data_IF_161465622704
#
_entry.id   IF_161465622704
#
_cell.length_a   1.000
_cell.length_b   1.000
_cell.length_c   1.000
_cell.angle_alpha   90.00
_cell.angle_beta   90.00
_cell.angle_gamma   90.00
#
_symmetry.space_group_name_H-M   'P 1'
#
loop_
_entity.id
_entity.type
_entity.pdbx_description
1 polymer ?
#
# COMPACT_ATOMS: atom_id res chain seq x y z
N UNK A 1 -8.62 15.24 -4.85
CA UNK A 1 -8.17 14.52 -6.51
C UNK A 1 -6.94 13.48 -6.00
N UNK A 2 -6.21 14.09 -5.20
CA UNK A 2 -4.75 13.40 -5.20
C UNK A 2 -4.60 12.02 -5.16
N UNK A 3 -5.75 10.78 -4.18
CA UNK A 3 -5.97 9.91 -4.02
C UNK A 3 -6.88 9.44 -5.53
N UNK A 4 -7.46 9.97 -5.96
CA UNK A 4 -7.99 9.43 -7.17
C UNK A 4 -7.34 9.57 -8.62
N UNK A 5 -6.15 10.62 -8.48
CA UNK A 5 -4.97 10.57 -9.74
C UNK A 5 -4.53 9.41 -9.23
N UNK A 6 -3.60 8.76 -8.15
CA UNK A 6 -3.31 7.82 -8.04
C UNK A 6 -3.49 6.33 -8.09
N UNK A 7 -4.98 6.11 -8.35
CA UNK A 7 -5.66 5.11 -9.20
C UNK A 7 -5.36 4.54 -10.33
N UNK A 8 -4.39 3.46 -10.79
CA UNK A 8 -4.35 2.60 -11.64
C UNK A 8 -5.33 2.06 -12.38
N UNK A 9 -6.62 1.85 -11.78
CA UNK A 9 -8.21 1.42 -12.48
C UNK A 9 -8.59 2.46 -13.15
N UNK A 10 -8.63 2.17 -14.74
CA UNK A 10 -8.99 3.04 -15.79
C UNK A 10 -10.53 3.29 -15.36
N UNK A 11 -11.37 2.70 -15.43
CA UNK A 11 -12.53 2.24 -15.01
C UNK A 11 -13.11 3.21 -13.90
N UNK A 12 -12.43 3.28 -12.96
CA UNK A 12 -12.86 3.89 -11.76
C UNK A 12 -12.72 5.61 -11.83
N UNK A 13 -11.42 5.84 -12.64
CA UNK A 13 -10.94 7.46 -12.78
C UNK A 13 -11.72 7.76 -14.15
N UNK A 14 -11.69 7.51 -15.52
CA UNK A 14 -12.10 7.81 -16.29
C UNK A 14 -13.49 9.01 -16.32
N UNK A 15 -14.08 8.95 -15.61
CA UNK A 15 -15.35 9.90 -15.08
C UNK A 15 -14.98 11.44 -14.85
N UNK A 16 -13.68 11.15 -13.91
CA UNK A 16 -12.94 12.15 -13.13
C UNK A 16 -11.89 12.80 -13.87
N UNK A 17 -12.01 12.77 -15.13
CA UNK A 17 -10.73 13.54 -16.00
C UNK A 17 -11.14 14.59 -16.03
N UNK A 18 -10.00 15.47 -16.23
CA UNK A 18 -8.80 15.41 -15.84
C UNK A 18 -8.14 15.35 -14.43
N UNK A 19 -7.47 14.55 -14.28
CA UNK A 19 -6.74 14.21 -13.02
C UNK A 19 -5.54 15.66 -12.45
N UNK A 20 -5.32 15.17 -11.18
CA UNK A 20 -4.14 15.91 -10.94
C UNK A 20 -2.79 14.83 -11.79
N UNK A 21 -2.35 16.17 -12.62
CA UNK A 21 -0.90 15.85 -13.51
C UNK A 21 0.47 15.03 -12.25
N UNK A 22 1.25 14.54 -13.49
CA UNK A 22 2.65 13.99 -12.08
C UNK A 22 2.17 12.84 -11.49
N UNK A 23 1.32 11.67 -11.79
CA UNK A 23 0.82 10.77 -11.73
C UNK A 23 1.08 9.82 -12.80
N UNK A 24 2.17 9.03 -12.46
CA UNK A 24 2.58 7.69 -13.62
C UNK A 24 2.04 6.27 -13.14
N UNK A 25 1.26 5.65 -13.81
CA UNK A 25 1.21 4.23 -13.87
C UNK A 25 2.13 3.15 -14.19
N UNK A 26 2.01 2.24 -13.71
CA UNK A 26 2.99 0.99 -14.39
C UNK A 26 2.06 -0.21 -14.41
N UNK A 27 2.41 -1.40 -15.23
CA UNK A 27 1.61 -2.56 -15.03
C UNK A 27 1.30 -3.18 -13.66
N UNK A 28 0.28 -4.33 -13.38
CA UNK A 28 0.13 -4.54 -11.91
C UNK A 28 0.67 -6.11 -12.76
N UNK A 29 1.72 -6.40 -10.98
CA UNK A 29 2.09 -7.57 -11.24
C UNK A 29 1.41 -8.78 -11.36
N UNK A 30 0.60 -9.18 -12.57
CA UNK A 30 -0.61 -10.15 -12.83
C UNK A 30 0.04 -10.98 -13.47
N UNK A 31 0.73 -12.06 -12.84
CA UNK A 31 1.28 -13.50 -13.42
C UNK A 31 -0.07 -14.01 -14.25
N UNK A 32 -1.18 -14.40 -13.86
CA UNK A 32 -2.49 -14.64 -14.76
C UNK A 32 -2.51 -14.43 -15.81
N UNK A 33 -2.58 -13.38 -15.82
CA UNK A 33 -2.41 -12.57 -17.52
C UNK A 33 -1.43 -11.28 -17.51
N UNK A 34 0.18 -11.78 -17.35
CA UNK A 34 1.01 -11.06 -17.52
C UNK A 34 0.83 -10.05 -18.96
N UNK A 35 1.57 -9.08 -18.41
CA UNK A 35 1.54 -8.06 -19.39
C UNK A 35 2.51 -7.79 -20.14
N UNK A 36 3.54 -8.51 -19.76
CA UNK A 36 4.82 -8.88 -20.38
C UNK A 36 4.94 -10.09 -21.10
N UNK A 37 3.78 -10.45 -21.11
CA UNK A 37 3.81 -12.01 -21.62
C UNK A 37 4.69 -13.40 -21.33
N UNK A 38 5.42 -12.90 -19.74
CA UNK A 38 6.02 -14.00 -19.85
C UNK A 38 5.77 -14.84 -18.76
N UNK A 39 6.04 -15.83 -18.73
CA UNK A 39 6.16 -17.10 -17.46
C UNK A 39 7.10 -17.07 -16.44
N UNK A 40 6.63 -17.33 -14.80
CA UNK A 40 7.26 -17.62 -13.94
C UNK A 40 7.66 -19.06 -13.41
N UNK A 41 9.07 -19.64 -13.11
CA UNK A 41 9.76 -18.72 -13.18
C UNK A 41 10.92 -17.53 -13.44
N UNK A 42 11.27 -18.05 -15.41
CA UNK A 42 12.08 -17.40 -15.90
C UNK A 42 11.82 -16.05 -16.49
N UNK A 43 10.75 -15.38 -15.86
CA UNK A 43 10.95 -14.37 -16.14
C UNK A 43 11.22 -13.13 -14.91
N UNK A 44 12.00 -14.03 -13.60
CA UNK A 44 12.37 -13.08 -12.94
C UNK A 44 12.19 -12.24 -12.28
N UNK A 45 10.86 -11.69 -12.30
CA UNK A 45 10.21 -10.36 -11.44
C UNK A 45 10.22 -9.24 -12.36
N UNK A 46 10.56 -8.96 -13.81
CA UNK A 46 10.63 -8.42 -14.80
C UNK A 46 9.89 -7.20 -14.84
N UNK A 47 8.04 -7.60 -14.25
CA UNK A 47 7.43 -6.68 -13.86
C UNK A 47 8.06 -5.51 -12.98
N UNK A 48 8.59 -5.64 -11.61
CA UNK A 48 9.07 -4.73 -10.50
C UNK A 48 10.20 -3.62 -11.40
N UNK A 49 10.59 -4.54 -12.35
CA UNK A 49 12.00 -3.38 -12.83
C UNK A 49 11.41 -2.48 -13.68
N UNK A 50 9.96 -2.36 -14.20
CA UNK A 50 9.01 -1.40 -14.62
C UNK A 50 9.56 0.08 -14.36
N UNK A 51 9.55 -0.17 -12.74
CA UNK A 51 9.61 1.49 -11.90
C UNK A 51 11.34 1.41 -11.99
N UNK A 52 12.20 0.77 -12.17
CA UNK A 52 13.23 1.60 -12.18
C UNK A 52 14.02 2.08 -13.51
N UNK A 53 13.11 1.48 -14.78
CA UNK A 53 12.92 2.20 -16.15
C UNK A 53 12.31 3.26 -16.24
N UNK A 54 11.56 3.76 -15.19
CA UNK A 54 10.32 4.67 -15.40
C UNK A 54 10.88 5.91 -15.16
N UNK A 55 11.42 5.27 -13.37
CA UNK A 55 12.28 6.71 -12.47
C UNK A 55 13.69 6.93 -13.62
N UNK A 56 14.35 5.93 -14.27
CA UNK A 56 15.59 6.52 -15.02
C UNK A 56 14.69 7.44 -16.13
N UNK A 57 13.49 7.33 -16.50
CA UNK A 57 12.99 7.95 -17.81
C UNK A 57 12.63 9.41 -17.48
N UNK A 58 12.13 9.12 -16.44
CA UNK A 58 11.35 10.57 -16.16
C UNK A 58 12.53 11.60 -15.20
N UNK A 59 13.82 11.01 -14.98
CA UNK A 59 14.85 11.53 -13.64
C UNK A 59 14.24 11.57 -12.64
N UNK A 60 15.30 10.08 -12.09
CA UNK A 60 15.14 10.08 -10.34
C UNK A 60 14.98 11.43 -9.60
N UNK A 61 15.53 12.58 -9.66
CA UNK A 61 15.61 13.89 -9.20
C UNK A 61 13.56 14.39 -9.00
N UNK A 62 12.87 13.75 -10.03
CA UNK A 62 11.52 14.51 -10.19
C UNK A 62 10.66 13.23 -9.76
N UNK A 63 11.26 12.12 -9.43
CA UNK A 63 10.21 11.33 -8.73
C UNK A 63 10.43 10.77 -7.24
N UNK A 64 9.18 11.75 -6.40
CA UNK A 64 8.73 11.46 -4.96
C UNK A 64 8.63 10.39 -4.35
N UNK A 65 7.93 9.36 -4.81
CA UNK A 65 7.64 8.68 -4.04
C UNK A 65 6.61 7.22 -5.25
N UNK A 66 6.70 5.98 -4.74
CA UNK A 66 6.11 5.16 -5.22
C UNK A 66 4.65 4.62 -4.62
N UNK A 67 3.71 4.13 -4.63
CA UNK A 67 2.64 3.83 -3.82
C UNK A 67 2.10 2.64 -4.73
N UNK A 68 2.07 1.62 -3.84
CA UNK A 68 1.18 0.44 -4.27
C UNK A 68 0.72 -0.27 -3.26
N UNK A 69 -0.15 -1.69 -3.20
CA UNK A 69 -1.08 -2.30 -2.44
C UNK A 69 0.14 -3.22 -2.31
N UNK A 70 0.22 -4.22 -1.37
CA UNK A 70 1.50 -5.11 -0.91
C UNK A 70 0.27 -6.60 -1.90
N UNK A 71 -0.87 -6.63 -1.47
CA UNK A 71 -1.73 -7.21 -2.59
C UNK A 71 -2.42 -5.98 -3.11
N UNK A 72 -2.89 -6.13 -4.37
CA UNK A 72 -3.82 -6.10 -5.05
C UNK A 72 -5.34 -6.04 -4.77
N UNK A 73 -6.14 -5.37 -3.89
CA UNK A 73 -7.49 -6.10 -3.57
C UNK A 73 -8.23 -5.54 -4.63
N UNK A 74 -8.52 -4.33 -4.86
CA UNK A 74 -9.73 -3.83 -5.39
C UNK A 74 -10.07 -4.22 -6.86
N UNK A 75 -8.25 -4.34 -7.32
CA UNK A 75 -8.50 -4.77 -8.67
C UNK A 75 -8.45 -6.32 -8.87
N UNK A 76 -8.76 -6.92 -8.54
CA UNK A 76 -8.92 -8.63 -8.51
C UNK A 76 -8.26 -9.47 -7.96
N UNK A 77 -8.10 -9.17 -6.52
CA UNK A 77 -7.11 -9.73 -5.66
C UNK A 77 -6.07 -10.86 -6.72
N UNK A 78 -5.02 -9.47 -7.10
CA UNK A 78 -3.58 -9.79 -7.34
C UNK A 78 -2.34 -9.91 -6.83
N UNK A 79 -2.17 -10.95 -6.50
CA UNK A 79 -0.63 -11.57 -5.76
C UNK A 79 0.58 -11.14 -6.46
N UNK A 80 1.15 -10.07 -5.84
CA UNK A 80 2.85 -10.36 -6.46
C UNK A 80 3.53 -11.48 -6.87
N UNK A 81 4.31 -11.58 -7.31
CA UNK A 81 5.57 -12.77 -7.17
C UNK A 81 6.05 -12.85 -6.02
N UNK A 82 6.52 -13.54 -5.51
CA UNK A 82 7.75 -13.72 -4.06
C UNK A 82 9.14 -12.72 -5.07
N UNK A 83 9.01 -11.82 -3.48
CA UNK A 83 10.28 -10.85 -3.96
C UNK A 83 9.86 -9.49 -4.68
N UNK A 84 8.90 -9.49 -5.11
CA UNK A 84 8.71 -8.36 -5.66
C UNK A 84 8.36 -7.00 -4.38
N UNK A 85 8.29 -6.98 -3.55
CA UNK A 85 8.15 -6.06 -2.50
C UNK A 85 9.49 -5.74 -1.83
N UNK A 86 10.38 -6.86 -1.79
CA UNK A 86 11.78 -6.20 -1.44
C UNK A 86 12.63 -6.11 -2.66
N UNK A 87 12.56 -6.51 -3.97
CA UNK A 87 13.06 -5.97 -5.16
C UNK A 87 12.54 -3.96 -4.91
N UNK A 88 11.30 -3.44 -4.83
CA UNK A 88 10.83 -2.39 -4.82
C UNK A 88 11.28 -2.15 -4.00
N UNK A 89 10.89 -1.84 -2.52
CA UNK A 89 12.62 -1.64 -1.66
C UNK A 89 13.68 -0.85 -2.17
N UNK A 90 14.49 -2.19 -2.84
CA UNK A 90 15.98 -1.78 -3.65
C UNK A 90 15.61 -0.97 -4.10
N UNK A 91 14.80 -0.59 -5.28
CA UNK A 91 14.66 0.21 -6.65
C UNK A 91 14.70 2.08 -5.54
N UNK A 92 13.83 1.91 -4.63
CA UNK A 92 13.18 3.19 -4.21
C UNK A 92 14.56 3.48 -3.09
N UNK A 93 15.44 2.54 -2.55
CA UNK A 93 16.47 2.73 -2.07
C UNK A 93 17.89 3.20 -3.08
N UNK A 94 18.28 2.73 -4.31
CA UNK A 94 19.15 2.72 -4.90
C UNK A 94 18.96 4.07 -5.59
N UNK A 95 17.68 4.84 -5.49
CA UNK A 95 16.95 5.95 -6.05
C UNK A 95 16.77 7.61 -5.38
N UNK A 96 16.18 6.95 -3.80
CA UNK A 96 16.18 7.56 -3.03
C UNK A 96 14.96 8.47 -3.40
N UNK A 97 13.97 7.45 -3.60
CA UNK A 97 12.70 7.58 -3.87
C UNK A 97 11.41 7.04 -2.72
N UNK A 98 10.86 7.48 -2.40
CA UNK A 98 10.30 7.28 -0.95
C UNK A 98 9.05 6.02 -1.36
N UNK A 99 9.04 5.35 -0.60
CA UNK A 99 8.15 3.77 -0.96
C UNK A 99 7.15 4.13 0.29
N UNK A 100 5.74 3.87 -0.35
CA UNK A 100 4.42 4.07 0.23
C UNK A 100 3.66 3.03 0.03
N UNK A 101 3.53 1.89 1.02
CA UNK A 101 2.38 0.81 0.89
C UNK A 101 0.69 1.25 1.22
N UNK A 102 0.01 1.37 0.44
CA UNK A 102 -1.49 1.41 0.48
C UNK A 102 -2.14 0.03 1.44
N UNK A 103 -2.09 -0.06 2.61
CA UNK A 103 -2.66 -1.61 3.48
C UNK A 103 -3.89 -1.12 3.86
N UNK A 104 -4.96 -0.70 2.87
CA UNK A 104 -5.87 0.00 3.41
C UNK A 104 -6.79 -1.59 3.10
N UNK A 105 -6.34 -2.07 2.51
CA UNK A 105 -7.03 -4.11 2.46
C UNK A 105 -6.27 -4.49 2.95
N UNK A 106 -5.03 -4.33 2.89
CA UNK A 106 -4.21 -5.66 3.17
C UNK A 106 -4.06 -5.75 4.81
N UNK A 107 -4.31 -4.59 5.43
CA UNK A 107 -3.73 -4.48 6.85
C UNK A 107 -5.18 -5.50 7.88
N UNK A 108 -4.54 -5.11 9.02
CA UNK A 108 -5.83 -5.14 9.92
C UNK A 108 -5.88 -6.64 10.42
N UNK A 109 -4.76 -7.44 10.05
CA UNK A 109 -5.01 -9.18 9.64
C UNK A 109 -5.77 -9.95 8.66
N UNK A 110 -6.35 -9.35 7.62
CA UNK A 110 -6.98 -9.73 6.12
C UNK A 110 -5.97 -10.51 5.64
N UNK A 111 -4.86 -10.91 5.34
CA UNK A 111 -3.33 -11.21 4.68
C UNK A 111 -3.11 -12.95 5.59
N UNK A 112 -3.03 -12.82 6.67
CA UNK A 112 -2.75 -13.61 7.95
C UNK A 112 -1.72 -12.89 8.69
N UNK A 113 -1.34 -11.91 8.30
CA UNK A 113 -0.40 -10.99 9.07
C UNK A 113 -1.15 -9.84 9.05
N UNK A 114 -0.49 -9.07 10.74
CA UNK A 114 -1.22 -7.87 10.85
C UNK A 114 -1.12 -7.30 9.85
N UNK A 115 -0.06 -6.64 9.02
CA UNK A 115 0.07 -6.02 7.44
C UNK A 115 0.43 -6.87 6.60
N UNK A 116 0.02 -6.44 4.97
CA UNK A 116 0.39 -7.89 3.59
C UNK A 116 2.20 -7.42 3.83
N UNK A 117 2.90 -6.40 3.91
CA UNK A 117 4.21 -5.84 3.85
C UNK A 117 5.10 -6.91 4.49
N UNK A 118 4.48 -7.56 5.65
CA UNK A 118 5.10 -8.43 6.81
C UNK A 118 5.58 -9.96 5.82
N UNK A 119 4.64 -10.14 4.77
CA UNK A 119 4.98 -11.52 4.23
C UNK A 119 6.16 -11.46 3.96
N UNK A 120 6.79 -10.34 2.99
CA UNK A 120 7.97 -10.06 2.81
C UNK A 120 8.99 -9.38 3.41
N UNK A 121 8.70 -8.94 4.56
CA UNK A 121 9.34 -8.43 5.51
C UNK A 121 10.15 -6.85 5.33
N UNK A 122 9.32 -6.27 4.38
CA UNK A 122 9.75 -4.91 3.82
C UNK A 122 8.82 -4.16 4.88
N UNK A 123 9.86 -2.57 5.18
CA UNK A 123 8.95 -1.66 5.29
C UNK A 123 8.99 -0.29 4.79
N UNK A 124 7.73 0.14 4.40
CA UNK A 124 7.45 1.15 3.57
C UNK A 124 7.95 2.55 4.31
N UNK A 125 8.29 3.64 3.61
CA UNK A 125 8.57 4.88 4.45
C UNK A 125 7.28 5.66 4.99
N UNK A 126 6.24 4.94 4.39
CA UNK A 126 4.67 5.69 4.84
C UNK A 126 3.61 4.53 4.40
N UNK A 127 3.43 4.48 5.34
CA UNK A 127 2.05 3.15 5.43
C UNK A 127 0.29 4.28 5.25
N UNK A 128 -0.37 3.69 4.64
CA UNK A 128 -1.67 4.38 4.24
C UNK A 128 -2.46 3.29 5.07
N UNK A 129 -3.75 3.21 5.80
CA UNK A 129 -4.42 2.38 6.61
C UNK A 129 -6.06 3.11 6.69
N UNK A 130 -7.21 2.14 6.08
CA UNK A 130 -8.27 2.03 6.62
C UNK A 130 -9.16 0.94 6.75
N UNK A 131 -10.31 1.34 6.52
CA UNK A 131 -11.05 -0.14 6.85
C UNK A 131 -11.39 -0.95 8.17
N UNK A 132 -10.02 -1.85 8.07
CA UNK A 132 -9.74 -2.78 9.29
C UNK A 132 -9.47 -2.25 10.27
N UNK A 133 -9.09 -1.02 10.07
CA UNK A 133 -8.85 -0.14 11.01
C UNK A 133 -9.68 0.05 12.56
N UNK A 134 -10.91 0.09 12.28
CA UNK A 134 -12.15 0.40 12.83
C UNK A 134 -12.76 -0.90 12.65
N UNK A 135 -12.96 -2.14 11.82
CA UNK A 135 -13.74 -2.75 11.56
C UNK A 135 -15.03 -2.61 10.87
N UNK A 136 -14.95 -1.18 10.16
CA UNK A 136 -16.27 -0.68 10.08
C UNK A 136 -16.91 -0.02 10.82
N UNK A 137 -16.86 -0.21 11.84
CA UNK A 137 -17.62 0.95 13.19
C UNK A 137 -18.01 2.57 12.98
N UNK A 138 -16.31 3.06 12.88
CA UNK A 138 -16.73 3.99 12.45
C UNK A 138 -15.88 4.70 11.31
N UNK A 139 -15.27 6.05 10.43
CA UNK A 139 -14.97 6.24 9.13
C UNK A 139 -13.69 6.43 9.86
N UNK A 140 -12.43 6.08 9.59
CA UNK A 140 -11.14 6.56 9.70
C UNK A 140 -10.34 5.90 9.10
N UNK A 141 -9.41 6.87 8.69
CA UNK A 141 -7.76 6.02 7.37
C UNK A 141 -6.61 7.08 8.70
N UNK A 142 -6.29 6.70 8.75
CA UNK A 142 -4.15 6.88 9.19
C UNK A 142 -3.33 6.55 8.14
N UNK A 143 -2.36 7.38 8.05
CA UNK A 143 -1.19 7.07 7.49
C UNK A 143 0.11 7.38 8.20
N UNK A 144 0.84 6.44 8.30
CA UNK A 144 1.79 6.48 9.29
C UNK A 144 3.07 6.30 8.58
N UNK A 145 4.39 7.59 9.14
CA UNK A 145 5.50 7.63 8.41
C UNK A 145 6.83 7.14 9.09
N UNK A 146 7.79 7.35 8.38
CA UNK A 146 8.83 6.99 9.49
C UNK A 146 9.35 8.25 10.23
N UNK A 147 10.36 8.10 11.27
CA UNK A 147 10.82 9.24 11.87
C UNK A 147 11.52 10.30 10.72
N UNK A 148 12.20 9.84 9.60
CA UNK A 148 12.77 10.58 8.68
C UNK A 148 12.06 11.49 8.21
N UNK A 149 10.88 10.88 7.65
CA UNK A 149 9.78 11.57 6.74
C UNK A 149 9.02 13.01 7.68
N UNK A 150 8.99 12.27 9.04
CA UNK A 150 7.99 12.81 9.86
C UNK A 150 9.24 14.21 10.37
N UNK A 151 10.23 14.25 10.36
CA UNK A 151 10.92 15.23 10.99
C UNK A 151 11.01 16.21 9.65
N UNK A 152 11.15 16.15 8.55
CA UNK A 152 11.45 16.74 7.29
C UNK A 152 10.26 18.12 7.49
N UNK A 153 9.39 17.89 8.05
CA UNK A 153 8.16 18.92 9.33
C UNK A 153 8.36 19.48 10.13
N UNK A 154 9.27 19.24 10.51
CA UNK A 154 9.88 20.01 11.66
C UNK A 154 10.77 21.01 11.64
N UNK A 155 10.67 22.30 12.19
CA UNK A 155 11.76 22.96 12.41
C UNK A 155 10.99 24.50 12.99
N UNK A 156 11.46 25.53 12.33
CA UNK A 156 11.10 26.99 13.31
C UNK A 156 10.01 27.52 12.36
N UNK A 157 9.09 28.36 13.05
CA UNK A 157 8.02 28.53 12.19
C UNK A 157 8.27 29.32 10.87
N UNK A 158 9.88 29.80 10.92
CA UNK A 158 10.41 30.83 9.92
C UNK A 158 10.47 30.16 8.28
N UNK A 159 10.31 28.50 9.17
CA UNK A 159 11.06 27.65 7.80
C UNK A 159 9.67 26.98 6.71
N UNK A 160 9.49 27.64 7.46
CA UNK A 160 7.43 26.85 6.69
C UNK A 160 7.61 25.50 6.35
N UNK A 161 7.79 24.70 7.07
CA UNK A 161 7.95 23.00 6.97
C UNK A 161 6.79 22.40 7.52
N UNK A 162 6.11 23.09 8.18
CA UNK A 162 4.99 22.18 8.74
C UNK A 162 3.82 21.90 7.63
N UNK A 163 3.39 20.87 8.17
CA UNK A 163 2.67 19.98 7.40
C UNK A 163 1.34 20.52 7.76
N UNK A 164 0.59 21.34 6.32
CA UNK A 164 -0.28 22.21 6.96
C UNK A 164 -1.67 21.98 6.26
N UNK A 165 -1.84 20.40 5.61
CA UNK A 165 -3.04 19.77 5.75
C UNK A 165 -4.04 19.24 6.54
N UNK A 166 -5.04 19.76 6.59
CA UNK A 166 -5.65 19.43 8.00
C UNK A 166 -7.47 19.44 7.37
N UNK A 167 -7.45 17.81 7.72
CA UNK A 167 -9.05 17.16 7.60
C UNK A 167 -10.28 17.48 8.75
N UNK A 168 -10.79 18.38 8.29
CA UNK A 168 -12.04 18.40 9.37
C UNK A 168 -12.46 17.93 10.83
N UNK A 169 -12.62 16.41 10.09
CA UNK A 169 -13.01 15.34 10.93
C UNK A 169 -11.43 14.33 11.20
N UNK A 170 -10.67 14.76 10.95
CA UNK A 170 -9.29 14.06 11.59
C UNK A 170 -9.13 14.30 12.73
N UNK A 171 -8.51 12.69 13.30
CA UNK A 171 -8.49 12.88 14.86
C UNK A 171 -10.02 12.95 15.60
N UNK A 172 -11.06 12.62 15.19
CA UNK A 172 -12.47 12.55 15.63
C UNK A 172 -12.61 11.47 16.71
N UNK A 173 -12.98 11.97 18.67
CA UNK A 173 -12.74 10.99 18.96
C UNK A 173 -13.35 9.53 19.29
N UNK A 174 -14.74 9.73 18.70
CA UNK A 174 -15.21 8.22 18.79
C UNK A 174 -14.84 7.52 17.96
N UNK A 175 -14.31 7.98 16.60
CA UNK A 175 -13.39 7.06 15.35
C UNK A 175 -12.31 6.79 15.86
N UNK A 176 -11.40 7.51 16.93
CA UNK A 176 -10.41 7.10 17.60
C UNK A 176 -10.75 5.88 18.22
N UNK A 177 -11.60 6.15 19.45
CA UNK A 177 -11.83 5.31 20.50
C UNK A 177 -12.50 3.58 19.98
N UNK A 178 -13.45 3.99 18.73
CA UNK A 178 -13.23 2.62 18.04
C UNK A 178 -12.25 1.76 17.71
N UNK A 179 -11.30 2.60 17.19
CA UNK A 179 -10.00 2.06 16.52
C UNK A 179 -8.68 1.46 17.65
N UNK A 180 -9.03 2.12 18.66
CA UNK A 180 -7.67 1.42 19.95
C UNK A 180 -8.79 0.61 20.63
N UNK A 181 -10.33 0.36 20.53
CA UNK A 181 -11.06 -1.02 20.97
C UNK A 181 -10.44 -2.14 19.98
N UNK A 182 -10.77 -1.47 18.49
CA UNK A 182 -10.30 -2.68 17.64
C UNK A 182 -9.19 -3.08 17.42
N UNK A 183 -8.65 -2.61 17.48
CA UNK A 183 -6.46 -3.09 17.78
C UNK A 183 -6.65 -3.73 18.45
N UNK A 184 -6.93 -3.33 19.76
CA UNK A 184 -6.84 -4.04 21.21
C UNK A 184 -6.84 -5.44 21.20
N UNK A 185 -8.64 -5.82 20.40
CA UNK A 185 -9.24 -6.93 20.48
C UNK A 185 -8.21 -7.89 19.27
N UNK A 186 -8.07 -6.78 18.45
CA UNK A 186 -6.67 -7.69 17.23
C UNK A 186 -5.85 -8.22 18.08
N UNK A 187 -5.67 -7.67 18.64
CA UNK A 187 -3.56 -7.08 19.33
C UNK A 187 -3.96 -8.55 20.43
N UNK A 188 -4.80 -8.35 21.30
CA UNK A 188 -4.84 -9.54 22.35
C UNK A 188 -5.71 -11.08 22.14
N UNK A 189 -6.48 -10.63 20.52
CA UNK A 189 -6.76 -12.26 20.40
C UNK A 189 -6.10 -12.66 18.82
N UNK A 190 -5.35 -12.27 18.36
CA UNK A 190 -4.02 -12.47 17.56
C UNK A 190 -4.87 -12.83 16.35
N UNK A 191 -6.08 -11.98 15.73
CA UNK A 191 -7.16 -12.73 15.05
C UNK A 191 -6.38 -13.20 13.56
N UNK A 192 -5.50 -11.95 13.18
CA UNK A 192 -4.94 -12.62 11.63
C UNK A 192 -4.24 -13.95 12.22
N UNK A 193 -3.99 -14.53 12.87
CA UNK A 193 -3.80 -15.94 13.09
C UNK A 193 -4.49 -16.99 12.65
N UNK A 194 -5.86 -16.61 12.97
CA UNK A 194 -7.21 -17.27 13.22
C UNK A 194 -7.07 -17.10 11.49
N UNK A 195 -7.03 -15.65 10.89
CA UNK A 195 -7.29 -15.62 9.51
C UNK A 195 -6.50 -16.60 8.85
N UNK A 196 -5.26 -16.62 8.73
CA UNK A 196 -3.84 -17.81 8.00
C UNK A 196 -4.85 -18.93 8.54
N UNK A 197 -5.08 -19.26 9.31
CA UNK A 197 -5.40 -21.09 9.48
C UNK A 197 -6.77 -21.03 9.14
N UNK A 198 -7.65 -20.35 9.33
CA UNK A 198 -8.85 -20.74 8.36
C UNK A 198 -8.71 -20.44 6.90
N UNK A 199 -8.31 -19.35 6.58
CA UNK A 199 -8.21 -19.12 5.11
C UNK A 199 -7.11 -20.18 4.46
N UNK A 200 -6.05 -21.07 4.83
CA UNK A 200 -5.71 -22.39 4.18
C UNK A 200 -6.31 -23.26 4.11
N UNK A 201 -7.53 -23.36 5.25
CA UNK A 201 -8.59 -24.75 5.24
C UNK A 201 -9.12 -24.33 4.19
N UNK A 202 -9.78 -22.99 3.81
CA UNK A 202 -11.01 -22.87 2.68
C UNK A 202 -10.05 -22.88 1.69
N UNK A 203 -8.86 -22.32 1.44
CA UNK A 203 -7.93 -22.40 -0.14
C UNK A 203 -7.86 -23.98 -0.23
N UNK A 204 -7.85 -24.66 0.76
CA UNK A 204 -7.78 -26.31 0.56
C UNK A 204 -8.68 -27.21 -0.22
N UNK A 205 -9.80 -26.31 0.50
CA UNK A 205 -11.21 -27.32 0.00
C UNK A 205 -11.80 -27.10 -1.12
N UNK A 206 -11.32 -25.11 -1.16
CA UNK A 206 -11.91 -24.83 -2.53
C UNK A 206 -10.94 -25.64 -4.09
N UNK A 207 -9.84 -26.00 -3.75
CA UNK A 207 -8.98 -26.52 -4.89
C UNK A 207 -9.31 -28.22 -4.95
N UNK A 208 -9.90 -28.81 -3.95
CA UNK A 208 -10.47 -30.28 -3.99
C UNK A 208 -11.87 -30.43 -4.87
N UNK A 209 -12.26 -28.97 -5.25
CA UNK A 209 -13.85 -28.87 -5.84
C UNK A 209 -13.46 -28.96 -7.45
#
# INVERSE_FOLDING_TARGET
FGAMSATGQMARRTKFEPLVPGFLHVDPPYCYRCPLHLSRPDCANACVEEFDEVIRREGPETVAAIIVEPVIGGGGVILPPEGYLQRLRQICDEHDVLLIFDEVITGWGRTGRLFGCEHEGVTPDIMVMAKGITSGYQPLGATIVTDEVFEAFNGEASDRREFAQVCTYGGHPVACAAALANIEILTREKLWENAERVGAKLLAGLAAL
#
